data_IF_081678144825
#
_entry.id   IF_081678144825
#
_cell.length_a   1.000
_cell.length_b   1.000
_cell.length_c   1.000
_cell.angle_alpha   90.00
_cell.angle_beta   90.00
_cell.angle_gamma   90.00
#
_symmetry.space_group_name_H-M   'P 1'
#
loop_
_entity.id
_entity.type
_entity.pdbx_description
1 polymer ?
#
# COMPACT_ATOMS: atom_id res chain seq x y z
N UNK A 1 -21.07 -26.36 -59.02
CA UNK A 1 -21.19 -27.45 -57.95
C UNK A 1 -20.16 -27.78 -56.92
N UNK A 2 -18.64 -27.81 -57.73
CA UNK A 2 -17.74 -27.71 -56.90
C UNK A 2 -17.32 -26.51 -55.71
N UNK A 3 -17.44 -25.25 -56.56
CA UNK A 3 -17.66 -24.05 -55.78
C UNK A 3 -18.11 -23.93 -54.76
N UNK A 4 -19.06 -24.32 -54.61
CA UNK A 4 -20.29 -24.45 -53.38
C UNK A 4 -19.85 -25.12 -52.39
N UNK A 5 -18.91 -26.28 -52.98
CA UNK A 5 -18.70 -26.95 -51.10
C UNK A 5 -17.35 -26.78 -51.09
N UNK A 6 -16.36 -25.70 -51.50
CA UNK A 6 -15.24 -25.44 -50.66
C UNK A 6 -15.91 -23.95 -50.14
N UNK A 7 -16.67 -23.22 -50.17
CA UNK A 7 -17.05 -22.18 -49.42
C UNK A 7 -17.27 -22.11 -47.68
N UNK A 8 -18.40 -23.70 -47.75
CA UNK A 8 -18.71 -24.14 -46.47
C UNK A 8 -17.44 -24.73 -45.69
N UNK A 9 -16.17 -25.44 -46.25
CA UNK A 9 -14.98 -25.86 -45.17
C UNK A 9 -14.59 -24.81 -44.82
N UNK A 10 -14.70 -23.30 -45.05
CA UNK A 10 -14.04 -22.15 -44.75
C UNK A 10 -14.69 -21.35 -43.87
N UNK A 11 -15.97 -21.85 -43.68
CA UNK A 11 -17.43 -20.91 -42.57
C UNK A 11 -17.02 -22.05 -41.29
N UNK A 12 -16.76 -23.30 -40.89
CA UNK A 12 -16.94 -24.05 -39.50
C UNK A 12 -15.14 -24.50 -39.29
N UNK A 13 -14.51 -23.79 -39.43
CA UNK A 13 -12.99 -24.16 -39.23
C UNK A 13 -12.06 -22.48 -39.03
N UNK A 14 -12.53 -21.92 -38.10
CA UNK A 14 -10.99 -21.04 -37.30
C UNK A 14 -11.17 -20.08 -36.17
N UNK A 15 -12.75 -19.87 -35.60
CA UNK A 15 -13.04 -19.28 -34.33
C UNK A 15 -12.78 -20.61 -33.51
N UNK A 16 -12.16 -21.45 -33.51
CA UNK A 16 -11.51 -21.93 -31.94
C UNK A 16 -10.05 -20.77 -31.52
N UNK A 17 -9.86 -19.83 -31.69
CA UNK A 17 -9.19 -19.35 -31.43
C UNK A 17 -9.16 -18.65 -29.35
N UNK A 18 -8.46 -19.70 -28.54
CA UNK A 18 -7.75 -19.32 -27.49
C UNK A 18 -8.87 -18.73 -26.16
N UNK A 19 -9.47 -19.09 -25.55
CA UNK A 19 -9.35 -19.07 -24.17
C UNK A 19 -8.74 -18.32 -23.32
N UNK A 20 -7.68 -17.43 -23.44
CA UNK A 20 -6.73 -16.52 -23.27
C UNK A 20 -7.35 -15.33 -22.15
N UNK A 21 -8.19 -15.68 -21.28
CA UNK A 21 -8.42 -14.64 -20.06
C UNK A 21 -7.23 -14.71 -19.29
N UNK A 22 -5.82 -14.20 -19.83
CA UNK A 22 -5.41 -12.88 -19.01
C UNK A 22 -6.45 -12.15 -19.01
N UNK A 23 -6.27 -10.88 -17.97
CA UNK A 23 -5.05 -10.64 -17.62
C UNK A 23 -5.49 -9.65 -16.38
N UNK A 24 -5.78 -11.01 -15.11
CA UNK A 24 -5.82 -9.78 -13.83
C UNK A 24 -4.44 -9.25 -13.39
N UNK A 25 -4.15 -7.97 -14.79
CA UNK A 25 -2.66 -7.48 -14.39
C UNK A 25 -3.32 -6.35 -13.73
N UNK A 26 -3.17 -6.07 -12.23
CA UNK A 26 -3.26 -5.16 -11.56
C UNK A 26 -1.97 -4.71 -11.32
N UNK A 27 -1.26 -4.28 -11.89
CA UNK A 27 -0.20 -2.86 -11.59
C UNK A 27 -0.66 -1.96 -11.43
N UNK A 28 -1.13 -1.50 -10.51
CA UNK A 28 -1.71 -0.25 -9.71
C UNK A 28 -0.11 -0.13 -8.90
N UNK A 29 0.73 0.80 -9.07
CA UNK A 29 1.59 1.18 -8.64
C UNK A 29 1.43 1.73 -6.93
N UNK A 30 2.56 0.96 -6.01
CA UNK A 30 2.46 1.21 -5.12
C UNK A 30 4.15 2.01 -5.06
N UNK A 31 4.47 3.65 -5.18
CA UNK A 31 4.94 4.48 -5.17
C UNK A 31 4.86 4.32 -3.50
N UNK A 32 5.30 3.79 -2.94
CA UNK A 32 5.23 3.75 -1.43
C UNK A 32 6.01 4.88 -0.86
N UNK A 33 5.60 5.64 -0.77
CA UNK A 33 5.62 7.36 -0.28
C UNK A 33 6.35 7.12 1.21
N UNK A 34 7.24 6.78 1.23
CA UNK A 34 8.07 6.23 2.55
C UNK A 34 9.01 7.35 2.82
N UNK A 35 8.87 8.52 4.10
CA UNK A 35 10.05 9.48 4.19
C UNK A 35 10.44 9.05 5.32
N UNK A 36 11.86 9.44 5.45
CA UNK A 36 12.91 9.64 6.44
C UNK A 36 13.00 10.19 7.51
N UNK A 37 12.29 9.90 8.63
CA UNK A 37 12.24 10.83 10.10
C UNK A 37 13.22 10.15 11.22
N UNK A 38 13.68 11.22 11.93
CA UNK A 38 14.41 11.04 12.48
C UNK A 38 14.21 10.57 14.34
N UNK A 39 14.37 9.69 15.07
CA UNK A 39 13.85 9.28 16.54
C UNK A 39 14.57 8.64 17.68
N UNK A 40 14.83 9.59 18.66
CA UNK A 40 15.52 9.37 19.81
C UNK A 40 15.75 7.85 20.65
N UNK A 41 16.02 7.05 20.26
CA UNK A 41 15.99 5.75 20.89
C UNK A 41 15.99 5.67 22.08
N UNK A 42 15.91 6.59 22.84
CA UNK A 42 15.71 6.72 24.38
C UNK A 42 14.32 7.18 24.41
N UNK A 43 13.94 8.22 23.75
CA UNK A 43 12.93 9.04 23.86
C UNK A 43 11.94 8.78 22.36
N UNK A 44 11.15 8.15 22.34
CA UNK A 44 10.32 7.76 21.25
C UNK A 44 9.28 9.00 20.20
N UNK A 45 9.28 9.59 21.66
CA UNK A 45 7.91 10.86 21.04
C UNK A 45 8.53 12.14 20.35
N UNK A 46 9.99 11.87 20.64
CA UNK A 46 11.11 13.10 19.67
C UNK A 46 11.75 12.13 18.38
N UNK A 47 10.16 13.53 17.30
CA UNK A 47 10.60 12.94 15.95
C UNK A 47 10.90 14.10 15.33
N UNK A 48 12.05 14.07 14.29
CA UNK A 48 12.68 15.21 13.57
C UNK A 48 12.57 14.99 11.94
N UNK A 49 12.51 15.72 10.97
CA UNK A 49 12.25 15.36 9.88
C UNK A 49 14.10 15.54 8.92
N UNK A 50 15.29 16.04 10.35
CA UNK A 50 16.50 16.23 10.18
C UNK A 50 17.31 15.39 11.11
N UNK A 51 18.74 15.05 10.82
CA UNK A 51 19.31 14.54 11.71
C UNK A 51 19.99 15.24 13.16
N UNK A 52 20.19 14.80 14.02
CA UNK A 52 20.70 15.58 14.88
C UNK A 52 21.29 14.91 15.91
N UNK A 53 20.96 16.18 17.47
CA UNK A 53 20.78 15.31 18.22
C UNK A 53 19.63 15.32 19.24
N UNK A 54 19.53 14.27 20.29
CA UNK A 54 18.19 14.52 20.76
C UNK A 54 18.20 15.58 21.44
N UNK A 55 17.20 16.79 21.94
CA UNK A 55 17.28 17.95 23.13
C UNK A 55 16.93 17.60 24.53
N UNK A 56 16.41 16.59 24.90
CA UNK A 56 16.49 15.70 26.10
C UNK A 56 17.11 15.23 27.15
N UNK A 57 18.07 14.39 26.08
CA UNK A 57 19.36 13.48 26.42
C UNK A 57 20.68 13.96 25.91
N UNK A 58 20.59 14.19 24.74
CA UNK A 58 21.93 14.87 23.38
C UNK A 58 22.20 13.62 23.24
N UNK A 59 21.79 12.33 23.09
CA UNK A 59 22.24 10.83 21.78
C UNK A 59 21.69 11.54 20.88
N UNK A 60 22.34 10.83 19.60
CA UNK A 60 21.90 10.45 18.40
C UNK A 60 20.98 10.03 17.98
N UNK A 61 19.89 11.21 17.41
CA UNK A 61 18.69 10.90 16.41
C UNK A 61 18.92 9.02 15.27
N UNK A 62 18.26 8.40 15.42
CA UNK A 62 18.19 7.40 14.49
C UNK A 62 17.35 7.48 13.32
N UNK A 63 17.53 7.45 12.44
CA UNK A 63 16.47 7.36 11.39
C UNK A 63 15.86 5.93 10.60
N UNK A 64 14.28 6.41 10.99
CA UNK A 64 13.17 5.55 10.54
C UNK A 64 12.40 5.86 9.49
N UNK A 65 12.17 5.10 8.60
CA UNK A 65 10.99 5.35 7.59
C UNK A 65 9.64 5.22 8.09
N UNK A 66 9.18 6.35 7.82
CA UNK A 66 7.55 6.89 7.91
C UNK A 66 6.93 6.80 6.83
N UNK A 67 5.57 5.98 6.79
CA UNK A 67 4.48 6.14 5.51
C UNK A 67 4.48 7.46 5.60
N UNK A 68 4.28 8.86 4.74
CA UNK A 68 3.69 10.01 4.82
C UNK A 68 2.73 10.10 5.03
N UNK A 69 2.07 9.90 4.02
CA UNK A 69 1.44 10.57 2.74
C UNK A 69 -0.39 9.88 2.75
N UNK A 70 -0.36 8.33 3.54
CA UNK A 70 -1.88 7.47 3.47
C UNK A 70 -2.08 7.61 4.83
N UNK A 71 -3.36 7.61 4.95
CA UNK A 71 -4.48 6.94 5.99
C UNK A 71 -4.61 5.56 6.10
N UNK A 72 -3.71 4.82 7.31
CA UNK A 72 -4.05 3.65 7.23
C UNK A 72 -5.23 3.49 8.37
N UNK A 73 -5.48 2.05 8.32
CA UNK A 73 -6.46 1.08 9.10
C UNK A 73 -5.87 0.31 10.04
N UNK A 74 -6.57 0.34 11.55
CA UNK A 74 -5.44 -0.55 12.39
C UNK A 74 -6.97 -1.35 13.50
N UNK A 75 -6.74 -2.53 13.83
CA UNK A 75 -7.88 -2.87 14.53
C UNK A 75 -7.10 -2.11 16.05
N UNK A 76 -7.91 -1.69 16.78
CA UNK A 76 -8.09 -1.15 18.39
C UNK A 76 -7.74 -2.71 18.99
N UNK A 77 -7.90 -3.52 19.23
CA UNK A 77 -7.51 -5.03 19.88
C UNK A 77 -6.64 -5.26 19.91
N UNK A 78 -6.09 -5.62 18.04
CA UNK A 78 -4.64 -6.05 17.37
C UNK A 78 -4.35 -5.48 16.81
N UNK A 79 -3.05 -4.53 17.71
CA UNK A 79 -2.21 -3.29 16.98
C UNK A 79 -1.57 -3.71 15.61
N UNK A 80 -0.77 -4.87 15.74
CA UNK A 80 -0.19 -5.35 14.62
C UNK A 80 -1.03 -5.31 13.70
N UNK A 81 -2.03 -5.27 13.18
CA UNK A 81 -3.28 -5.55 12.35
C UNK A 81 -3.00 -3.86 11.63
N UNK A 82 -2.46 -3.63 10.18
CA UNK A 82 -2.22 -2.50 9.43
C UNK A 82 -2.90 -2.89 8.19
N UNK A 83 -3.75 -1.84 7.62
CA UNK A 83 -4.37 -1.94 6.44
C UNK A 83 -4.32 -1.02 5.73
N UNK A 84 -3.87 -1.19 4.30
CA UNK A 84 -3.68 0.39 3.60
C UNK A 84 -5.21 0.53 2.82
N UNK A 85 -6.70 -0.16 3.14
CA UNK A 85 -8.29 -0.26 3.20
C UNK A 85 -9.19 -0.64 4.38
N UNK A 86 -10.21 0.45 4.34
CA UNK A 86 -10.95 -0.04 5.64
C UNK A 86 -11.63 -1.11 5.15
N UNK A 87 -12.31 -2.12 6.31
CA UNK A 87 -12.87 -2.93 6.38
C UNK A 87 -12.64 -4.36 7.60
N UNK A 88 -12.92 -5.27 7.62
CA UNK A 88 -12.90 -5.84 9.46
C UNK A 88 -11.82 -6.53 8.98
N UNK A 89 -11.42 -6.37 10.54
CA UNK A 89 -9.96 -7.14 10.83
C UNK A 89 -10.12 -8.32 10.92
N UNK A 90 -9.18 -9.25 10.47
CA UNK A 90 -9.00 -10.57 10.09
C UNK A 90 -9.02 -11.26 10.97
N UNK A 91 -8.30 -10.92 12.29
CA UNK A 91 -8.20 -11.88 13.61
C UNK A 91 -9.25 -11.77 14.44
N UNK A 92 -10.27 -10.69 14.53
CA UNK A 92 -11.78 -10.53 15.56
C UNK A 92 -12.67 -10.36 14.72
N UNK A 93 -12.81 -10.01 13.22
CA UNK A 93 -13.89 -9.39 12.50
C UNK A 93 -14.31 -8.10 13.13
N UNK A 94 -13.62 -7.05 13.95
CA UNK A 94 -14.27 -6.01 14.03
C UNK A 94 -13.95 -4.98 13.00
N UNK A 95 -15.10 -3.69 12.98
CA UNK A 95 -14.21 -2.78 12.24
C UNK A 95 -13.00 -1.92 12.51
N UNK A 96 -11.83 -1.91 11.62
CA UNK A 96 -10.85 -1.28 11.14
C UNK A 96 -10.80 0.54 11.68
N UNK A 97 -10.09 0.82 12.31
CA UNK A 97 -10.45 2.44 12.85
C UNK A 97 -9.05 2.89 11.61
N UNK A 98 -9.30 4.08 11.38
CA UNK A 98 -8.79 4.56 10.27
C UNK A 98 -7.41 5.53 11.09
N UNK A 99 -6.64 5.70 10.71
CA UNK A 99 -5.49 6.49 11.33
C UNK A 99 -5.11 7.12 10.32
N UNK A 100 -5.11 8.21 10.78
CA UNK A 100 -4.33 9.61 9.68
C UNK A 100 -2.54 9.13 10.17
N UNK A 101 -2.31 9.60 8.86
CA UNK A 101 -0.59 9.97 9.07
C UNK A 101 0.20 10.96 9.76
N UNK A 102 0.71 10.92 11.11
CA UNK A 102 1.35 11.88 11.62
C UNK A 102 1.83 12.62 11.03
N UNK A 103 1.59 13.92 10.44
CA UNK A 103 2.74 14.91 9.61
C UNK A 103 3.01 15.52 10.50
N UNK A 104 4.50 15.67 10.49
CA UNK A 104 5.26 16.80 11.40
C UNK A 104 5.51 17.88 11.41
N UNK A 105 4.84 18.12 9.53
CA UNK A 105 5.21 19.73 9.36
C UNK A 105 4.25 20.77 9.98
N UNK A 106 2.92 19.90 10.95
CA UNK A 106 1.77 20.91 10.83
C UNK A 106 2.01 21.05 12.11
N UNK A 107 3.18 21.92 13.19
CA UNK A 107 3.00 21.77 14.22
C UNK A 107 4.35 23.07 14.22
N UNK A 108 4.35 23.47 13.07
CA UNK A 108 5.16 25.26 12.81
C UNK A 108 4.30 26.34 12.50
N UNK A 109 3.15 26.65 13.37
CA UNK A 109 2.39 27.76 13.54
C UNK A 109 2.72 28.52 14.68
#
# INVERSE_FOLDING_TARGET
>A
MKKLLILILFLTGTLATFAQKAKDTMPMGKMDSTRTVYTCPMHPDIIKDKPGKCPKCGMTLVAKKAHADKPYYTCSMHSEVRSDKPGKCPKCGMDLVKKEPMNHDKMKM
#
